data_IF_573314926674
#
_entry.id   IF_573314926674
#
_cell.length_a   1.000
_cell.length_b   1.000
_cell.length_c   1.000
_cell.angle_alpha   90.00
_cell.angle_beta   90.00
_cell.angle_gamma   90.00
#
_symmetry.space_group_name_H-M   'P 1'
#
loop_
_entity.id
_entity.type
_entity.pdbx_description
1 polymer ?
#
# COMPACT_ATOMS: atom_id res chain seq x y z
N UNK A 1 -6.56 12.94 10.40
CA UNK A 1 -5.95 13.66 9.35
C UNK A 1 -6.37 13.65 8.17
N UNK A 2 -6.76 14.31 7.15
CA UNK A 2 -7.11 14.15 5.92
C UNK A 2 -6.25 14.12 4.79
N UNK A 3 -5.76 12.71 3.80
CA UNK A 3 -4.45 12.99 3.03
C UNK A 3 -4.86 13.89 1.64
N UNK A 4 -4.15 14.94 1.23
CA UNK A 4 -4.29 15.81 0.24
C UNK A 4 -3.88 15.31 -0.82
N UNK A 5 -4.36 14.30 -1.60
CA UNK A 5 -4.03 13.46 -2.72
C UNK A 5 -3.54 14.28 -3.76
N UNK A 6 -3.86 15.30 -4.15
CA UNK A 6 -3.58 16.46 -5.11
C UNK A 6 -2.24 16.77 -4.63
N UNK A 7 -1.51 16.66 -3.84
CA UNK A 7 0.22 17.30 -3.40
C UNK A 7 0.72 15.88 -3.13
N UNK A 8 0.22 14.50 -3.27
CA UNK A 8 0.83 13.82 -2.68
C UNK A 8 0.66 13.37 -1.22
N UNK A 9 0.87 11.96 -1.28
CA UNK A 9 0.44 11.75 0.46
C UNK A 9 1.87 11.82 1.37
N UNK A 10 2.68 11.99 0.50
CA UNK A 10 4.01 12.47 1.83
C UNK A 10 3.91 13.87 1.79
N UNK A 11 3.82 14.77 1.30
CA UNK A 11 3.84 15.95 0.95
C UNK A 11 2.84 16.20 2.00
N UNK A 12 1.31 15.52 2.02
CA UNK A 12 0.11 15.74 2.61
C UNK A 12 0.42 15.47 4.04
N UNK A 13 1.32 14.59 4.26
CA UNK A 13 1.83 13.64 5.66
C UNK A 13 2.38 14.51 6.12
N UNK A 14 3.66 15.43 5.71
CA UNK A 14 4.81 16.13 6.19
C UNK A 14 4.05 17.63 6.73
N UNK A 15 3.18 17.88 6.00
CA UNK A 15 2.26 19.21 6.14
C UNK A 15 1.55 19.42 7.34
N UNK A 16 1.09 17.92 7.74
CA UNK A 16 -0.01 17.87 9.09
C UNK A 16 0.53 17.27 9.51
N UNK A 17 1.55 16.87 9.74
CA UNK A 17 2.80 16.66 10.90
C UNK A 17 3.36 17.58 11.40
N UNK A 18 3.76 18.46 10.94
CA UNK A 18 4.57 19.68 11.43
C UNK A 18 3.15 20.59 11.55
N UNK A 19 2.23 21.25 11.14
CA UNK A 19 1.42 22.05 11.79
C UNK A 19 0.63 21.32 12.80
N UNK A 20 0.72 19.78 13.56
CA UNK A 20 0.39 19.10 14.78
C UNK A 20 1.71 19.61 15.69
N UNK A 21 2.68 19.53 14.89
CA UNK A 21 4.05 19.59 16.04
C UNK A 21 4.05 21.46 16.71
N UNK A 22 3.66 21.90 15.66
CA UNK A 22 3.56 23.48 16.52
C UNK A 22 2.41 23.76 16.99
N UNK A 23 1.60 23.35 17.04
CA UNK A 23 0.49 23.26 18.28
C UNK A 23 1.41 22.68 19.68
N UNK A 24 1.81 21.31 19.70
CA UNK A 24 3.04 20.68 20.34
C UNK A 24 3.91 21.31 20.90
N UNK A 25 4.74 22.11 20.47
CA UNK A 25 5.86 22.15 20.37
C UNK A 25 7.10 20.90 19.99
N UNK A 26 6.44 20.62 19.21
CA UNK A 26 7.39 19.19 19.30
C UNK A 26 8.12 19.21 17.63
N UNK A 27 8.22 20.75 17.12
CA UNK A 27 8.56 20.65 15.91
C UNK A 27 10.09 20.00 15.14
N UNK A 28 10.75 19.92 16.39
CA UNK A 28 11.73 18.95 16.36
C UNK A 28 11.81 17.75 15.38
N UNK A 29 11.29 17.03 16.74
CA UNK A 29 10.82 15.76 16.37
C UNK A 29 10.27 15.19 14.98
N UNK A 30 9.16 16.52 14.67
CA UNK A 30 8.54 16.17 13.23
C UNK A 30 9.57 16.48 11.93
N UNK A 31 10.34 17.28 12.28
CA UNK A 31 11.57 17.18 11.56
C UNK A 31 11.95 15.92 11.17
N UNK A 32 12.48 15.65 12.07
CA UNK A 32 13.73 14.01 12.35
C UNK A 32 12.51 12.92 11.72
N UNK A 33 11.76 12.81 12.06
CA UNK A 33 10.62 12.11 11.51
C UNK A 33 10.30 11.75 10.26
N UNK A 34 10.47 13.28 9.50
CA UNK A 34 10.05 13.30 8.40
C UNK A 34 11.25 12.90 7.32
N UNK A 35 12.72 13.48 7.72
CA UNK A 35 13.53 13.07 7.18
C UNK A 35 14.04 11.97 7.48
N UNK A 36 13.71 10.72 8.29
CA UNK A 36 13.70 9.43 8.53
C UNK A 36 13.09 8.90 7.48
N UNK A 37 11.46 9.37 6.98
CA UNK A 37 11.01 8.87 5.63
C UNK A 37 10.96 8.92 5.11
N UNK A 38 11.89 10.12 4.48
CA UNK A 38 12.68 10.58 3.42
C UNK A 38 13.54 9.51 2.85
N UNK A 39 14.66 9.41 3.58
CA UNK A 39 15.09 8.26 3.26
C UNK A 39 15.17 7.21 3.39
N UNK A 40 14.07 6.50 3.96
CA UNK A 40 13.05 5.02 3.80
C UNK A 40 12.79 5.28 2.21
N UNK A 41 12.16 6.00 1.94
CA UNK A 41 11.37 6.33 0.90
C UNK A 41 12.45 5.90 -0.50
N UNK A 42 13.45 6.35 -0.29
CA UNK A 42 14.17 6.43 -1.00
C UNK A 42 15.09 5.54 -1.69
N UNK A 43 15.49 4.77 -0.63
CA UNK A 43 15.95 3.11 -0.41
C UNK A 43 14.37 2.77 -1.11
N UNK A 44 13.15 2.57 -0.82
CA UNK A 44 12.28 2.48 -1.58
C UNK A 44 11.96 1.96 -2.43
N UNK A 45 12.41 3.40 -3.35
CA UNK A 45 12.27 3.65 -4.92
C UNK A 45 12.95 3.48 -5.66
N UNK A 46 14.35 2.71 -5.19
CA UNK A 46 15.65 2.53 -5.49
C UNK A 46 15.06 0.82 -6.00
N UNK A 47 14.61 0.58 -4.76
CA UNK A 47 14.44 -1.06 -5.52
C UNK A 47 13.50 -1.55 -6.14
N UNK A 48 12.07 -0.75 -6.16
CA UNK A 48 11.21 -0.76 -6.30
C UNK A 48 11.76 -0.33 -8.22
N UNK A 49 12.39 0.40 -8.48
CA UNK A 49 12.28 1.22 -10.02
C UNK A 49 12.63 -0.34 -10.67
N UNK A 50 11.28 -0.08 -12.01
CA UNK A 50 10.88 -1.23 -12.91
C UNK A 50 10.23 -2.04 -12.87
N UNK A 51 9.96 -2.68 -11.55
CA UNK A 51 9.02 -3.18 -11.19
C UNK A 51 7.48 -3.43 -11.04
N UNK A 52 6.87 -3.99 -11.85
CA UNK A 52 5.58 -4.16 -11.89
C UNK A 52 4.76 -4.31 -10.86
N UNK A 53 3.77 -3.59 -10.26
CA UNK A 53 2.73 -4.08 -9.26
C UNK A 53 1.41 -3.94 -9.34
N UNK A 54 0.58 -4.53 -9.16
CA UNK A 54 -0.89 -4.25 -8.78
C UNK A 54 -1.36 -4.44 -6.93
N UNK A 55 -2.47 -3.37 -7.14
CA UNK A 55 -2.75 -3.18 -5.46
C UNK A 55 -3.82 -3.68 -5.60
N UNK A 56 -4.58 -4.73 -5.06
CA UNK A 56 -5.96 -5.72 -4.97
C UNK A 56 -6.52 -5.12 -3.38
N UNK A 57 -7.70 -4.94 -3.26
CA UNK A 57 -8.46 -4.59 -2.47
C UNK A 57 -9.53 -5.79 -2.09
N UNK A 58 -9.12 -7.02 -0.97
CA UNK A 58 -10.04 -7.86 -1.25
C UNK A 58 -10.99 -7.77 -0.24
N UNK A 59 -12.65 -8.03 -0.81
CA UNK A 59 -13.69 -7.73 -0.45
C UNK A 59 -14.76 -8.71 -0.26
N UNK A 60 -15.61 -9.64 0.62
CA UNK A 60 -16.78 -10.33 0.21
C UNK A 60 -15.45 -11.68 -1.26
N UNK A 61 -14.74 -11.94 -0.53
CA UNK A 61 -14.11 -12.68 -1.35
C UNK A 61 -13.43 -12.47 -2.93
N UNK A 62 -14.07 -11.13 -3.27
CA UNK A 62 -13.67 -10.27 -4.45
C UNK A 62 -12.55 -9.58 -4.44
N UNK A 63 -11.80 -9.39 -5.10
CA UNK A 63 -10.65 -8.57 -5.35
C UNK A 63 -10.64 -7.43 -6.60
N UNK A 64 -10.57 -6.32 -6.29
CA UNK A 64 -10.60 -5.02 -6.33
C UNK A 64 -9.28 -4.36 -7.06
N UNK A 65 -8.95 -3.52 -7.98
CA UNK A 65 -7.50 -3.29 -8.45
C UNK A 65 -7.96 -1.93 -8.38
N UNK A 66 -6.89 -1.21 -7.19
CA UNK A 66 -6.99 -0.05 -7.23
C UNK A 66 -6.08 0.79 -7.85
N UNK A 67 -6.37 1.95 -8.59
CA UNK A 67 -5.04 2.80 -8.81
C UNK A 67 -4.67 4.08 -8.67
N UNK A 68 -3.83 4.99 -9.09
CA UNK A 68 -2.98 5.76 -8.19
C UNK A 68 -4.05 6.94 -8.06
N UNK A 69 -5.17 6.65 -7.74
CA UNK A 69 -6.08 8.02 -7.38
C UNK A 69 -7.31 7.11 -6.39
N UNK A 70 -6.94 6.15 -6.05
CA UNK A 70 -7.34 5.53 -5.20
C UNK A 70 -6.91 5.24 -3.53
N UNK A 71 -6.79 4.59 -2.64
CA UNK A 71 -6.18 4.15 -1.14
C UNK A 71 -4.92 3.18 -1.78
N UNK A 72 -4.43 3.24 -1.47
CA UNK A 72 -2.59 2.65 -0.93
C UNK A 72 -2.28 3.39 -2.58
N UNK A 73 -2.32 4.73 -3.01
CA UNK A 73 -1.73 5.32 -4.10
C UNK A 73 -0.03 5.64 -3.90
N UNK A 74 0.47 5.69 -2.83
CA UNK A 74 1.85 5.75 -2.34
C UNK A 74 2.62 4.51 -3.19
N UNK A 75 2.02 3.23 -3.20
CA UNK A 75 2.67 2.45 -3.87
C UNK A 75 3.20 2.36 -5.26
N UNK A 76 2.12 2.95 -6.18
CA UNK A 76 2.74 3.49 -7.55
C UNK A 76 2.98 4.98 -7.70
N UNK A 77 2.63 5.79 -6.91
CA UNK A 77 2.92 7.38 -7.13
C UNK A 77 4.07 7.58 -6.57
N UNK A 78 4.94 7.04 -5.37
CA UNK A 78 5.93 7.62 -4.07
C UNK A 78 6.87 6.93 -4.17
N UNK A 79 6.41 4.99 -3.78
CA UNK A 79 7.43 4.30 -3.73
C UNK A 79 8.12 3.81 -4.97
N UNK A 80 7.64 4.13 -6.44
CA UNK A 80 7.91 3.49 -6.92
C UNK A 80 7.86 2.27 -8.39
N UNK A 81 7.06 1.69 -7.10
CA UNK A 81 6.32 0.57 -8.24
C UNK A 81 5.66 0.90 -9.66
N UNK A 82 5.76 0.55 -11.17
CA UNK A 82 4.48 0.74 -12.29
C UNK A 82 3.53 -0.18 -11.54
N UNK A 83 2.27 1.15 -10.67
CA UNK A 83 0.72 0.10 -11.06
C UNK A 83 0.74 -0.11 -12.07
N UNK A 84 0.35 -1.21 -12.28
CA UNK A 84 -0.40 -1.42 -14.03
C UNK A 84 -1.92 -1.35 -14.03
N UNK A 85 -2.66 -1.36 -13.07
CA UNK A 85 -3.69 -0.98 -13.06
C UNK A 85 -4.00 0.71 -13.13
N UNK A 86 -3.03 1.14 -13.08
CA UNK A 86 -3.04 2.98 -12.17
C UNK A 86 -4.31 4.24 -12.71
N UNK A 87 -5.01 3.22 -13.65
CA UNK A 87 -6.27 3.99 -14.43
C UNK A 87 -7.10 3.27 -13.49
N UNK A 88 -7.71 2.31 -12.68
CA UNK A 88 -8.69 1.75 -12.29
C UNK A 88 -8.97 3.02 -10.97
N UNK A 89 -10.56 2.69 -10.96
CA UNK A 89 -11.44 3.47 -9.80
C UNK A 89 -10.91 3.79 -8.62
N UNK A 90 -11.07 5.19 -8.62
CA UNK A 90 -10.30 5.67 -6.86
C UNK A 90 -11.15 5.06 -5.38
N UNK A 91 -12.59 4.79 -5.78
CA UNK A 91 -13.26 4.68 -4.83
C UNK A 91 -12.73 3.08 -4.37
N UNK A 92 -13.58 2.24 -4.87
CA UNK A 92 -13.95 0.47 -4.73
C UNK A 92 -13.12 -0.23 -5.42
N UNK A 93 -11.85 0.53 -6.85
CA UNK A 93 -11.12 -0.39 -7.61
C UNK A 93 -12.08 -1.00 -8.97
N UNK A 94 -11.53 -1.50 -10.01
CA UNK A 94 -12.61 -2.38 -10.95
C UNK A 94 -13.00 -3.69 -9.97
N UNK A 95 -13.87 -4.64 -10.26
CA UNK A 95 -13.91 -5.73 -9.78
C UNK A 95 -13.16 -6.81 -10.80
N UNK A 96 -12.27 -7.19 -10.91
CA UNK A 96 -11.25 -8.24 -11.24
C UNK A 96 -11.60 -9.66 -11.04
N UNK A 97 -11.61 -10.17 -12.18
CA UNK A 97 -10.72 -11.94 -12.06
C UNK A 97 -9.98 -12.05 -11.94
N UNK A 98 -9.61 -13.50 -11.69
CA UNK A 98 -8.00 -13.62 -10.91
C UNK A 98 -7.69 -14.07 -11.95
N UNK A 99 -8.57 -14.31 -13.49
CA UNK A 99 -7.58 -14.22 -14.57
C UNK A 99 -7.13 -13.12 -14.97
N UNK A 100 -7.95 -12.31 -14.99
CA UNK A 100 -7.14 -10.73 -15.52
C UNK A 100 -6.45 -10.62 -14.68
N UNK A 101 -6.14 -10.83 -13.07
CA UNK A 101 -4.64 -10.66 -12.55
C UNK A 101 -3.38 -11.88 -12.95
N UNK A 102 -3.70 -12.75 -13.23
CA UNK A 102 -2.71 -13.85 -13.93
C UNK A 102 -2.29 -13.37 -15.23
N UNK A 103 -3.18 -12.49 -16.01
CA UNK A 103 -2.73 -11.96 -17.17
C UNK A 103 -2.00 -10.88 -17.76
N UNK A 104 -2.25 -9.56 -16.19
CA UNK A 104 -1.25 -9.09 -16.30
C UNK A 104 -0.14 -8.98 -15.62
N UNK A 105 -0.31 -10.23 -14.99
CA UNK A 105 1.29 -10.92 -14.35
C UNK A 105 2.03 -10.20 -13.86
N UNK A 106 2.12 -9.48 -12.65
CA UNK A 106 2.90 -8.35 -12.21
C UNK A 106 3.87 -8.69 -11.35
N UNK A 107 5.22 -8.02 -11.00
CA UNK A 107 5.90 -8.39 -10.22
C UNK A 107 5.57 -8.62 -8.42
N UNK A 108 5.01 -7.48 -8.75
CA UNK A 108 4.30 -7.63 -6.89
C UNK A 108 2.78 -7.53 -7.00
N UNK A 109 2.14 -8.20 -6.23
CA UNK A 109 1.19 -8.22 -5.73
C UNK A 109 1.14 -7.82 -4.06
N UNK A 110 0.32 -6.25 -3.94
CA UNK A 110 0.23 -5.96 -2.64
C UNK A 110 -1.32 -5.78 -2.32
N UNK A 111 -1.85 -6.59 -1.33
CA UNK A 111 -3.10 -6.66 -0.91
C UNK A 111 -3.86 -6.43 0.42
N UNK A 112 -4.69 -5.77 0.19
CA UNK A 112 -5.25 -4.89 1.28
C UNK A 112 -6.42 -5.48 1.57
N UNK A 113 -6.70 -6.48 2.94
CA UNK A 113 -7.78 -6.73 3.22
C UNK A 113 -8.62 -6.32 4.36
N UNK A 114 -9.97 -5.47 3.31
CA UNK A 114 -10.93 -4.97 4.02
C UNK A 114 -11.45 -5.78 4.68
N UNK A 115 -12.08 -6.70 4.58
CA UNK A 115 -12.68 -7.25 5.56
C UNK A 115 -11.94 -7.48 7.63
N UNK A 116 -11.11 -7.88 7.13
CA UNK A 116 -10.14 -8.29 7.71
C UNK A 116 -9.80 -6.32 8.81
N UNK A 117 -9.73 -5.37 7.80
CA UNK A 117 -9.49 -4.16 8.88
C UNK A 117 -10.85 -3.92 9.44
N UNK A 118 -12.27 -3.75 8.95
CA UNK A 118 -13.61 -3.56 10.03
C UNK A 118 -13.88 -4.88 10.67
N UNK A 119 -13.03 -5.76 11.13
CA UNK A 119 -13.10 -6.61 11.85
C UNK A 119 -14.72 -7.33 11.01
N UNK A 120 -14.90 -7.55 10.06
CA UNK A 120 -16.22 -8.21 9.73
C UNK A 120 -16.45 -9.55 9.98
N UNK A 121 -17.38 -9.92 10.99
CA UNK A 121 -17.55 -11.40 11.25
C UNK A 121 -17.84 -12.00 9.81
N UNK A 122 -17.32 -13.32 10.10
CA UNK A 122 -17.86 -14.94 9.02
C UNK A 122 -16.47 -14.24 8.10
N UNK A 123 -16.09 -13.59 7.61
CA UNK A 123 -15.58 -12.84 6.12
C UNK A 123 -14.29 -13.76 5.73
N UNK A 124 -14.06 -14.25 4.83
CA UNK A 124 -12.97 -14.68 4.59
C UNK A 124 -11.47 -14.13 4.33
N UNK A 125 -10.40 -14.55 5.17
CA UNK A 125 -9.61 -13.49 4.82
C UNK A 125 -8.67 -13.54 3.60
N UNK A 126 -8.26 -12.41 3.03
CA UNK A 126 -7.17 -12.67 1.84
C UNK A 126 -6.60 -13.61 1.05
N UNK A 127 -5.73 -13.89 2.68
CA UNK A 127 -5.29 -14.94 2.12
C UNK A 127 -5.78 -16.40 1.84
N UNK A 128 -6.70 -16.25 2.44
CA UNK A 128 -7.72 -17.31 1.69
C UNK A 128 -8.06 -17.23 0.64
N UNK A 129 -8.91 -16.35 0.27
CA UNK A 129 -9.12 -15.95 -1.06
C UNK A 129 -8.42 -16.06 -2.22
N UNK A 130 -7.32 -15.82 -2.44
CA UNK A 130 -6.21 -15.50 -3.11
C UNK A 130 -5.25 -17.08 -3.34
N UNK A 131 -5.87 -18.07 -2.19
CA UNK A 131 -4.56 -19.01 -2.37
C UNK A 131 -5.50 -19.97 -3.54
N UNK A 132 -5.61 -20.11 -4.89
CA UNK A 132 -6.29 -20.66 -5.39
C UNK A 132 -5.30 -20.99 -6.85
N UNK A 133 -5.73 -22.25 -7.61
CA UNK A 133 -4.44 -22.50 -8.60
C UNK A 133 -4.28 -21.81 -9.50
N UNK A 134 -5.22 -20.40 -10.03
CA UNK A 134 -4.99 -19.39 -10.63
C UNK A 134 -3.72 -18.56 -10.24
N UNK A 135 -3.86 -17.88 -9.03
CA UNK A 135 -3.39 -17.23 -8.42
C UNK A 135 -1.74 -17.62 -7.86
N UNK A 136 -1.53 -19.11 -8.27
CA UNK A 136 -0.73 -19.79 -7.95
C UNK A 136 0.50 -19.51 -9.28
N UNK A 137 -0.29 -19.50 -10.17
CA UNK A 137 0.88 -19.33 -11.64
C UNK A 137 1.04 -17.67 -11.86
N UNK A 138 0.61 -16.70 -11.21
CA UNK A 138 1.41 -15.47 -11.18
C UNK A 138 2.56 -15.52 -10.93
N UNK A 139 3.45 -14.75 -11.60
CA UNK A 139 5.37 -14.23 -10.90
C UNK A 139 5.17 -13.92 -10.10
N UNK A 140 4.44 -13.01 -9.43
CA UNK A 140 4.33 -12.42 -8.10
C UNK A 140 3.98 -13.58 -6.95
N UNK A 141 2.96 -14.84 -7.35
CA UNK A 141 2.88 -15.92 -6.66
C UNK A 141 4.31 -16.74 -6.16
N UNK A 142 4.69 -17.44 -7.57
CA UNK A 142 6.06 -17.65 -7.39
C UNK A 142 7.36 -17.38 -7.21
N UNK A 143 7.37 -16.08 -6.95
CA UNK A 143 8.55 -15.42 -6.48
C UNK A 143 8.19 -15.10 -4.82
N UNK A 144 7.00 -15.48 -4.52
CA UNK A 144 7.19 -14.86 -2.91
C UNK A 144 6.85 -13.09 -2.82
N UNK A 145 6.59 -12.74 -4.18
CA UNK A 145 6.24 -11.38 -3.71
C UNK A 145 4.81 -10.87 -3.67
N UNK A 146 3.39 -12.11 -3.14
CA UNK A 146 2.62 -11.53 -2.58
C UNK A 146 3.09 -10.98 -1.43
N UNK A 147 2.32 -9.13 -0.92
CA UNK A 147 2.68 -8.39 -0.24
C UNK A 147 0.73 -8.50 0.63
N UNK A 148 0.55 -9.09 2.09
CA UNK A 148 -0.55 -8.26 3.06
C UNK A 148 0.14 -7.45 3.52
N UNK A 149 -0.75 -6.56 3.18
CA UNK A 149 -0.56 -4.97 3.74
C UNK A 149 -1.53 -5.02 5.44
N UNK A 150 -0.85 -4.41 6.32
CA UNK A 150 -1.27 -4.35 7.52
C UNK A 150 -2.79 -3.48 7.46
N UNK A 151 -3.92 -4.43 7.46
CA UNK A 151 -5.37 -3.79 7.09
C UNK A 151 -5.57 -2.09 8.17
N UNK A 152 -5.42 -2.50 9.42
CA UNK A 152 -5.75 -1.23 10.13
C UNK A 152 -4.57 0.09 9.79
N UNK A 153 -3.67 -0.26 9.30
CA UNK A 153 -2.61 1.51 9.04
C UNK A 153 -3.14 1.59 7.42
N UNK A 154 -3.46 0.65 6.48
CA UNK A 154 -3.37 1.19 5.37
C UNK A 154 -5.14 1.47 5.01
N UNK A 155 -5.72 0.89 5.56
CA UNK A 155 -7.53 1.38 5.33
C UNK A 155 -8.43 2.36 6.84
N UNK A 156 -7.39 1.99 7.73
CA UNK A 156 -8.65 3.09 8.49
C UNK A 156 -7.22 4.39 9.29
N UNK A 157 -6.26 3.93 9.52
CA UNK A 157 -5.45 4.84 10.25
C UNK A 157 -3.99 6.02 9.42
N UNK A 158 -4.22 5.44 7.82
CA UNK A 158 -3.52 6.39 6.94
C UNK A 158 -3.38 8.03 7.20
N UNK A 159 -2.19 8.38 7.45
CA UNK A 159 -2.00 9.18 7.97
C UNK A 159 -1.32 10.01 9.09
N UNK A 160 -1.45 8.73 10.61
CA UNK A 160 -0.64 9.07 11.52
C UNK A 160 0.73 8.69 11.13
N UNK A 161 1.95 9.29 12.59
CA UNK A 161 3.05 8.34 12.04
C UNK A 161 3.58 7.32 12.76
N UNK A 162 2.65 6.37 13.40
CA UNK A 162 2.47 4.78 13.43
C UNK A 162 2.20 4.03 12.40
N UNK A 163 0.80 4.70 11.88
CA UNK A 163 0.70 3.93 10.53
C UNK A 163 1.30 4.06 9.56
N UNK A 164 2.37 5.27 9.19
CA UNK A 164 3.07 5.70 7.99
C UNK A 164 4.15 4.60 8.51
N UNK A 165 4.81 4.43 9.58
CA UNK A 165 5.76 3.43 10.11
C UNK A 165 5.76 2.00 9.74
N UNK A 166 4.24 1.69 10.18
CA UNK A 166 3.85 0.12 9.37
C UNK A 166 3.64 0.15 8.12
N UNK A 167 3.41 0.89 7.31
CA UNK A 167 3.19 1.35 5.73
C UNK A 167 4.52 1.30 5.37
N UNK A 168 5.48 2.19 5.72
CA UNK A 168 6.92 1.94 5.11
C UNK A 168 7.49 0.37 5.25
N UNK A 169 6.88 -0.27 6.31
CA UNK A 169 8.12 -1.57 7.09
C UNK A 169 7.12 -2.44 6.14
N UNK A 170 5.72 -2.66 5.66
CA UNK A 170 5.43 -3.56 4.92
C UNK A 170 6.16 -3.64 3.50
N UNK A 171 6.04 -2.47 2.82
CA UNK A 171 6.55 -2.33 1.81
C UNK A 171 8.09 -2.87 1.59
N UNK A 172 9.01 -2.30 3.01
CA UNK A 172 10.42 -3.13 2.70
C UNK A 172 10.61 -4.28 2.99
N UNK A 173 9.12 -5.01 3.31
CA UNK A 173 9.45 -6.44 3.91
C UNK A 173 9.12 -6.96 2.19
N UNK A 174 8.21 -6.41 1.61
CA UNK A 174 8.05 -6.87 0.32
C UNK A 174 9.06 -6.69 -0.46
N UNK A 175 9.84 -5.80 -0.32
CA UNK A 175 11.43 -5.74 -1.13
C UNK A 175 12.74 -6.28 -0.18
N UNK A 176 12.72 -7.31 0.53
CA UNK A 176 13.60 -7.79 1.39
C UNK A 176 14.59 -6.61 1.89
N UNK A 177 14.44 -5.50 2.58
CA UNK A 177 14.96 -4.54 3.17
C UNK A 177 14.91 -4.78 4.07
N UNK A 178 15.80 -4.57 5.03
CA UNK A 178 16.09 -5.11 6.56
C UNK A 178 15.63 -3.86 7.54
N UNK A 179 14.70 -3.99 8.32
CA UNK A 179 14.87 -3.23 8.87
C UNK A 179 15.74 -2.19 9.84
N UNK A 180 16.17 -1.26 9.63
CA UNK A 180 17.15 -0.57 10.37
C UNK A 180 16.74 -0.28 12.01
#
# INVERSE_FOLDING_TARGET
MTTDRTIGSMASFNRNLLNLARIFGLEQRARDDAAGFAARLEVIAEKARGKTALVGLVTSAHVNLLGDQARCSLIGREFGFQNIAASASANHGNESSFELLLKLNPDYLFVLDRDSAIARPGARVARDVLNNPIVARMKASRENHIAYLTPAAWYLAEGGVQAMDIMFSDVERALGIKAS
#
